data_IF_446774597515
#
_entry.id   IF_446774597515
#
_cell.length_a   1.000
_cell.length_b   1.000
_cell.length_c   1.000
_cell.angle_alpha   90.00
_cell.angle_beta   90.00
_cell.angle_gamma   90.00
#
_symmetry.space_group_name_H-M   'P 1'
#
loop_
_entity.id
_entity.type
_entity.pdbx_description
1 polymer ?
#
# COMPACT_ATOMS: atom_id res chain seq x y z
N UNK A 1 2.32 5.67 -18.13
CA UNK A 1 3.77 6.13 -18.73
C UNK A 1 4.72 5.14 -18.59
N UNK A 2 5.14 4.33 -17.58
CA UNK A 2 5.82 2.74 -18.08
C UNK A 2 5.48 1.73 -18.41
N UNK A 3 4.08 1.46 -18.14
CA UNK A 3 3.65 0.23 -19.13
C UNK A 3 3.45 0.48 -20.54
N UNK A 4 3.16 1.79 -20.67
CA UNK A 4 2.95 2.49 -22.40
C UNK A 4 4.13 2.30 -22.81
N UNK A 5 5.47 2.27 -22.65
CA UNK A 5 6.70 2.86 -23.18
C UNK A 5 7.44 0.75 -22.91
N UNK A 6 6.71 -0.21 -22.94
CA UNK A 6 6.95 -1.72 -22.53
C UNK A 6 8.00 -1.69 -21.51
N UNK A 7 7.71 -1.05 -20.21
CA UNK A 7 8.54 -1.40 -19.14
C UNK A 7 7.75 -1.82 -18.30
N UNK A 8 7.77 -2.91 -17.52
CA UNK A 8 7.04 -3.57 -16.64
C UNK A 8 6.86 -2.93 -15.69
N UNK A 9 5.92 -2.74 -15.00
CA UNK A 9 5.90 -1.55 -14.09
C UNK A 9 4.40 -2.40 -13.09
N UNK A 10 4.53 -2.11 -11.77
CA UNK A 10 3.39 -2.45 -10.66
C UNK A 10 3.24 -1.62 -9.75
N UNK A 11 1.85 -1.16 -9.70
CA UNK A 11 1.17 -0.23 -8.52
C UNK A 11 0.75 -0.86 -7.43
N UNK A 12 1.52 0.27 -5.98
CA UNK A 12 1.58 -0.32 -4.74
C UNK A 12 0.50 0.10 -4.17
N UNK A 13 -0.06 0.03 -2.88
CA UNK A 13 -1.04 0.34 -2.05
C UNK A 13 -0.71 -0.01 -0.75
N UNK A 14 -0.72 0.90 0.25
CA UNK A 14 -0.56 0.57 1.61
C UNK A 14 -0.74 1.90 2.29
N UNK A 15 -0.13 1.58 3.56
CA UNK A 15 -0.34 2.50 4.53
C UNK A 15 0.88 3.39 4.65
N UNK A 16 1.34 5.02 4.51
CA UNK A 16 2.22 5.34 5.63
C UNK A 16 2.02 4.96 6.94
N UNK A 17 3.56 5.26 7.38
CA UNK A 17 3.95 5.61 8.99
C UNK A 17 4.18 6.44 9.10
N UNK A 18 3.85 7.26 10.29
CA UNK A 18 4.65 8.72 10.39
C UNK A 18 6.40 8.36 10.36
N UNK A 19 7.10 9.10 9.85
CA UNK A 19 8.85 8.77 10.99
C UNK A 19 8.50 9.39 12.55
N UNK A 20 9.42 8.50 13.07
CA UNK A 20 9.49 9.18 14.75
C UNK A 20 8.86 9.08 15.48
N UNK A 21 7.25 8.07 14.71
CA UNK A 21 6.49 7.78 15.97
C UNK A 21 6.35 5.99 15.91
N UNK A 22 6.36 5.84 17.24
CA UNK A 22 6.21 4.40 17.91
C UNK A 22 4.62 3.93 18.12
N UNK A 23 3.49 4.93 17.91
CA UNK A 23 2.10 4.38 18.12
C UNK A 23 1.70 5.68 16.85
N UNK A 24 -0.11 5.40 16.57
CA UNK A 24 -0.57 6.91 16.22
C UNK A 24 -1.76 6.27 15.32
N UNK A 25 -2.63 6.82 15.03
CA UNK A 25 -3.59 7.39 13.67
C UNK A 25 -2.64 7.00 12.53
N UNK A 26 -3.06 6.66 11.53
CA UNK A 26 -2.97 6.70 10.03
C UNK A 26 -4.41 7.27 9.61
N UNK A 27 -3.64 8.66 8.96
CA UNK A 27 -5.08 9.44 8.07
C UNK A 27 -5.63 9.19 6.96
N UNK A 28 -4.71 7.51 6.38
CA UNK A 28 -5.25 7.41 4.86
C UNK A 28 -4.18 6.76 3.80
N UNK A 29 -4.84 5.44 3.53
CA UNK A 29 -3.46 5.05 1.81
C UNK A 29 -2.54 6.08 1.70
N UNK A 30 -1.51 5.66 1.30
CA UNK A 30 -0.53 6.21 -0.07
C UNK A 30 -0.40 4.98 -0.84
N UNK A 31 -0.19 5.53 -2.13
CA UNK A 31 0.55 4.98 -3.70
C UNK A 31 2.16 4.96 -3.83
N UNK A 32 2.53 3.90 -4.35
CA UNK A 32 3.83 3.99 -4.98
C UNK A 32 3.83 2.61 -6.30
N UNK A 33 4.81 3.03 -6.37
CA UNK A 33 5.10 1.94 -7.68
C UNK A 33 6.72 1.45 -7.65
N UNK A 34 6.66 0.08 -8.42
CA UNK A 34 7.72 -0.94 -8.55
C UNK A 34 7.86 -1.03 -10.29
N UNK A 35 8.92 -0.41 -11.15
CA UNK A 35 9.30 -1.01 -12.14
C UNK A 35 10.40 -1.80 -12.78
N UNK A 36 10.33 -2.70 -13.88
CA UNK A 36 11.47 -4.24 -13.54
C UNK A 36 12.59 -3.58 -14.72
N UNK A 37 13.38 -3.36 -14.31
CA UNK A 37 15.07 -3.45 -15.45
C UNK A 37 15.40 -4.86 -15.38
N UNK A 38 15.87 -4.83 -16.62
CA UNK A 38 16.19 -6.34 -16.98
C UNK A 38 18.10 -6.34 -16.59
N UNK A 39 18.42 -7.48 -15.76
CA UNK A 39 19.74 -7.71 -14.95
C UNK A 39 19.87 -6.97 -13.81
N UNK A 40 18.35 -5.97 -13.04
CA UNK A 40 18.90 -5.91 -11.67
C UNK A 40 17.79 -5.79 -10.92
N UNK A 41 16.30 -6.24 -11.75
CA UNK A 41 14.95 -6.47 -10.54
C UNK A 41 14.07 -5.50 -10.58
N UNK A 42 13.17 -5.70 -9.86
CA UNK A 42 11.94 -5.03 -9.34
C UNK A 42 12.84 -3.39 -8.79
N UNK A 43 12.80 -2.17 -8.98
CA UNK A 43 13.42 -0.70 -8.76
C UNK A 43 12.16 -0.35 -7.94
N UNK A 44 11.84 0.24 -6.75
CA UNK A 44 11.05 1.07 -6.36
C UNK A 44 11.09 2.45 -6.93
N UNK A 45 9.70 3.32 -6.51
CA UNK A 45 9.86 4.55 -6.85
C UNK A 45 8.33 5.00 -6.55
N UNK A 46 8.66 6.32 -5.76
CA UNK A 46 7.66 7.02 -4.96
C UNK A 46 7.66 8.57 -5.44
N UNK A 47 7.09 8.59 -6.51
CA UNK A 47 6.74 10.32 -6.97
C UNK A 47 6.28 11.22 -5.90
N UNK A 48 5.16 10.44 -5.16
CA UNK A 48 4.34 11.47 -4.35
C UNK A 48 5.87 11.96 -3.37
N UNK A 49 6.31 11.35 -2.68
CA UNK A 49 7.14 11.40 -1.42
C UNK A 49 8.03 12.35 -2.35
N UNK A 50 8.68 12.08 -3.31
CA UNK A 50 9.95 12.92 -4.17
C UNK A 50 9.28 14.28 -4.63
N UNK A 51 8.23 14.37 -4.91
CA UNK A 51 7.38 15.63 -5.00
C UNK A 51 7.25 16.58 -4.07
N UNK A 52 6.60 15.59 -2.46
CA UNK A 52 6.39 16.67 -1.12
C UNK A 52 7.69 17.18 -0.93
N UNK A 53 9.10 16.48 -1.04
CA UNK A 53 10.07 16.28 -0.36
C UNK A 53 11.43 16.58 -1.58
N UNK A 54 11.95 17.28 -2.08
CA UNK A 54 12.46 16.97 -3.66
C UNK A 54 14.14 17.31 -2.62
N UNK A 55 14.67 17.28 -1.81
CA UNK A 55 15.52 16.57 -1.75
C UNK A 55 15.55 15.34 -0.91
N UNK A 56 14.83 14.11 -1.03
CA UNK A 56 14.49 12.78 -0.89
C UNK A 56 14.02 12.48 -2.38
N UNK A 57 14.54 13.15 -3.98
CA UNK A 57 14.14 12.17 -5.12
C UNK A 57 15.13 11.48 -4.93
N UNK A 58 16.43 11.21 -5.17
CA UNK A 58 17.22 10.56 -5.46
C UNK A 58 16.96 9.27 -5.16
N UNK A 59 16.40 9.51 -3.38
CA UNK A 59 16.08 8.49 -2.68
C UNK A 59 15.16 7.61 -2.80
N UNK A 60 13.88 8.41 -3.76
CA UNK A 60 12.70 7.94 -4.04
C UNK A 60 12.66 7.50 -5.39
N UNK A 61 13.65 7.56 -6.01
CA UNK A 61 13.96 6.63 -7.13
C UNK A 61 15.15 5.43 -7.07
N UNK A 62 14.61 4.18 -6.23
CA UNK A 62 15.49 3.10 -5.99
C UNK A 62 15.37 2.91 -4.87
N UNK A 63 14.26 3.75 -3.64
CA UNK A 63 14.18 3.14 -2.49
C UNK A 63 12.67 3.26 -1.87
N UNK A 64 12.35 2.56 -0.98
CA UNK A 64 11.37 2.96 -0.07
C UNK A 64 11.80 2.94 1.48
N UNK A 65 11.13 3.97 2.12
CA UNK A 65 11.58 3.78 3.39
C UNK A 65 11.16 2.94 3.91
N UNK A 66 11.27 2.75 5.67
CA UNK A 66 10.62 1.23 6.10
C UNK A 66 9.40 2.19 6.67
N UNK A 67 9.02 3.33 7.02
CA UNK A 67 7.88 3.86 7.65
C UNK A 67 6.47 3.57 6.53
N UNK A 68 6.38 2.02 6.00
CA UNK A 68 5.26 1.87 5.32
C UNK A 68 4.80 0.15 5.43
N UNK A 69 3.53 0.29 5.33
CA UNK A 69 3.14 -1.12 5.25
C UNK A 69 2.31 -1.36 3.58
N UNK A 70 2.80 -2.48 3.16
CA UNK A 70 2.13 -2.82 1.80
C UNK A 70 1.34 -3.49 2.08
N UNK A 71 -0.37 -3.55 1.43
CA UNK A 71 -1.12 -4.66 1.33
C UNK A 71 -1.40 -4.99 -0.22
N UNK A 72 -1.57 -4.25 -1.61
CA UNK A 72 -2.25 -5.26 -2.72
C UNK A 72 -1.05 -3.95 -3.81
N UNK A 73 -0.97 -5.19 -4.94
CA UNK A 73 -0.20 -4.75 -6.13
C UNK A 73 -1.75 -4.69 -7.08
N UNK A 74 -1.42 -3.55 -7.96
CA UNK A 74 -2.25 -3.12 -9.60
C UNK A 74 -3.93 -2.88 -9.10
N UNK A 75 -4.47 -2.87 -9.88
CA UNK A 75 -5.75 -1.98 -10.10
C UNK A 75 -6.87 -3.35 -10.98
N UNK A 76 -7.99 -2.94 -10.47
CA UNK A 76 -9.12 -4.06 -11.11
C UNK A 76 -9.17 -5.29 -10.20
N UNK A 77 -9.07 -5.21 -9.06
CA UNK A 77 -8.88 -6.11 -8.17
C UNK A 77 -9.90 -7.04 -7.83
N UNK A 78 -9.72 -8.27 -8.23
CA UNK A 78 -10.88 -9.02 -7.61
C UNK A 78 -10.43 -9.96 -6.56
N UNK A 79 -11.16 -10.04 -5.34
CA UNK A 79 -10.88 -10.56 -4.17
C UNK A 79 -10.88 -12.34 -4.13
N UNK A 80 -10.29 -12.70 -3.83
CA UNK A 80 -10.98 -14.22 -3.43
C UNK A 80 -11.35 -14.64 -1.88
N UNK A 81 -12.15 -14.97 -1.75
CA UNK A 81 -13.56 -15.07 -2.70
C UNK A 81 -14.12 -14.46 -3.15
N UNK A 82 -14.28 -14.33 -4.66
CA UNK A 82 -14.56 -13.45 -5.67
C UNK A 82 -16.03 -12.72 -4.81
N UNK A 83 -15.90 -11.55 -4.93
CA UNK A 83 -17.00 -10.28 -4.49
C UNK A 83 -17.96 -10.48 -5.66
N UNK A 84 -19.36 -10.01 -5.48
CA UNK A 84 -20.25 -10.34 -6.24
C UNK A 84 -20.43 -8.97 -7.11
N UNK A 85 -19.83 -7.82 -6.27
CA UNK A 85 -19.54 -6.41 -7.40
C UNK A 85 -18.65 -6.49 -8.53
N UNK A 86 -18.61 -5.29 -8.65
CA UNK A 86 -17.25 -4.96 -9.74
C UNK A 86 -15.49 -5.40 -9.04
N UNK A 87 -14.59 -5.13 -10.20
CA UNK A 87 -13.24 -5.36 -9.63
C UNK A 87 -13.40 -3.87 -8.74
N UNK A 88 -12.30 -3.92 -7.80
CA UNK A 88 -12.01 -2.92 -6.80
C UNK A 88 -11.10 -2.49 -7.62
N UNK A 89 -10.79 -0.95 -7.58
CA UNK A 89 -9.95 -0.14 -8.28
C UNK A 89 -8.74 -0.01 -7.55
N UNK A 90 -8.76 -0.56 -6.38
CA UNK A 90 -7.53 -0.85 -5.56
C UNK A 90 -8.33 -1.18 -4.02
N UNK A 91 -7.20 -2.42 -3.24
CA UNK A 91 -7.68 -2.72 -2.19
C UNK A 91 -7.02 -2.69 -0.75
N UNK A 92 -7.19 -1.61 0.16
CA UNK A 92 -6.43 -1.08 1.11
C UNK A 92 -7.64 -0.61 2.36
N UNK A 93 -8.71 -0.57 2.26
CA UNK A 93 -9.99 -0.79 3.03
C UNK A 93 -10.76 -1.66 3.21
N UNK A 94 -11.31 -2.14 4.26
CA UNK A 94 -12.80 -3.14 4.50
C UNK A 94 -13.38 -3.12 3.05
N UNK A 95 -13.53 -4.10 2.71
CA UNK A 95 -14.92 -4.35 1.48
C UNK A 95 -15.56 -5.34 2.31
N UNK A 96 -17.11 -4.94 2.19
CA UNK A 96 -17.96 -6.07 2.21
C UNK A 96 -19.26 -5.66 2.04
N UNK A 97 -20.02 -7.11 1.89
CA UNK A 97 -21.33 -6.96 0.78
C UNK A 97 -22.11 -7.87 1.80
N UNK A 98 -23.72 -6.85 1.61
CA UNK A 98 -24.46 -7.83 2.04
C UNK A 98 -25.95 -7.93 1.50
N UNK A 99 -26.73 -8.74 0.77
CA UNK A 99 -27.24 -9.37 0.03
C UNK A 99 -26.57 -9.58 -1.29
N UNK A 100 -25.87 -9.50 -1.65
CA UNK A 100 -24.54 -9.26 -2.69
C UNK A 100 -24.65 -8.02 -3.36
N UNK A 101 -24.63 -6.50 -2.89
CA UNK A 101 -24.26 -5.11 -3.16
C UNK A 101 -23.32 -4.86 -1.79
N UNK A 102 -22.63 -4.23 -2.66
CA UNK A 102 -21.41 -3.46 -1.48
C UNK A 102 -22.01 -2.74 -0.57
N UNK A 103 -21.73 -2.91 0.87
CA UNK A 103 -21.67 -2.42 2.10
C UNK A 103 -21.23 -0.36 2.14
N UNK A 104 -21.76 0.47 1.93
CA UNK A 104 -21.66 1.95 2.22
C UNK A 104 -21.82 2.28 2.73
N UNK A 105 -20.68 3.50 3.15
CA UNK A 105 -20.43 4.31 4.68
C UNK A 105 -19.63 3.41 5.46
N UNK A 106 -19.12 1.88 5.53
CA UNK A 106 -18.25 1.67 6.36
C UNK A 106 -17.47 2.86 7.40
N UNK A 107 -17.76 2.76 8.75
CA UNK A 107 -16.54 3.68 9.32
C UNK A 107 -15.56 2.49 9.77
N UNK A 108 -13.90 3.17 9.52
CA UNK A 108 -12.59 2.37 9.34
C UNK A 108 -12.17 3.39 9.99
N UNK A 109 -11.21 3.00 10.77
CA UNK A 109 -10.38 3.31 11.89
C UNK A 109 -8.86 2.41 11.50
N UNK A 110 -7.73 3.31 11.48
CA UNK A 110 -6.76 2.55 11.22
C UNK A 110 -5.26 3.17 12.25
N UNK A 111 -4.54 2.65 12.92
CA UNK A 111 -3.60 3.05 13.85
C UNK A 111 -2.45 2.02 13.86
N UNK A 112 -1.06 2.37 14.22
CA UNK A 112 -0.23 1.29 14.15
C UNK A 112 0.12 1.63 15.50
N UNK A 113 0.92 0.53 16.12
CA UNK A 113 2.20 0.72 17.31
C UNK A 113 3.35 -0.18 16.94
N UNK A 114 4.15 -0.13 17.60
CA UNK A 114 5.05 -1.18 17.69
C UNK A 114 5.12 -1.72 19.22
N UNK A 115 5.39 -2.93 18.67
CA UNK A 115 5.05 -4.66 19.60
C UNK A 115 6.19 -4.86 19.92
N UNK A 116 6.37 -4.85 21.21
CA UNK A 116 7.62 -5.81 21.88
C UNK A 116 7.75 -7.37 21.38
N UNK A 117 8.60 -8.09 21.33
CA UNK A 117 9.17 -9.49 20.94
C UNK A 117 8.07 -9.84 22.13
N UNK A 118 8.02 -9.91 23.17
CA UNK A 118 7.18 -10.69 24.32
C UNK A 118 5.89 -10.37 23.83
N UNK A 119 5.17 -9.11 23.34
CA UNK A 119 3.90 -8.96 23.00
C UNK A 119 3.33 -10.04 21.57
N UNK A 120 4.65 -9.84 20.62
CA UNK A 120 4.55 -10.65 19.76
C UNK A 120 4.02 -11.86 19.58
N UNK A 121 4.84 -12.67 20.32
CA UNK A 121 4.74 -14.13 20.96
C UNK A 121 3.24 -14.41 21.33
N UNK A 122 2.85 -13.56 22.36
CA UNK A 122 1.64 -13.41 23.00
C UNK A 122 0.45 -13.56 22.18
N UNK A 123 0.12 -12.67 20.82
CA UNK A 123 -0.25 -13.00 20.07
C UNK A 123 -0.90 -14.12 18.95
N UNK A 124 0.31 -14.62 18.76
CA UNK A 124 0.71 -15.80 17.66
C UNK A 124 -0.12 -17.49 18.33
N UNK A 125 -0.23 -16.83 19.88
CA UNK A 125 -1.14 -17.73 20.33
C UNK A 125 -2.93 -18.33 20.60
#
# INVERSE_FOLDING_TARGET
>A
MMRSSGIPARFEIGFPLPENKTEGDIAGYHCWAEFYLAGVGWVPVDASEAWKNPAKRDFSFGAHDVNRVFFTYGRDIRLSPDQKGEPLNYFIYPYAEANGQPVKNLQTHFSFREVSAAQLAAAVR
#
